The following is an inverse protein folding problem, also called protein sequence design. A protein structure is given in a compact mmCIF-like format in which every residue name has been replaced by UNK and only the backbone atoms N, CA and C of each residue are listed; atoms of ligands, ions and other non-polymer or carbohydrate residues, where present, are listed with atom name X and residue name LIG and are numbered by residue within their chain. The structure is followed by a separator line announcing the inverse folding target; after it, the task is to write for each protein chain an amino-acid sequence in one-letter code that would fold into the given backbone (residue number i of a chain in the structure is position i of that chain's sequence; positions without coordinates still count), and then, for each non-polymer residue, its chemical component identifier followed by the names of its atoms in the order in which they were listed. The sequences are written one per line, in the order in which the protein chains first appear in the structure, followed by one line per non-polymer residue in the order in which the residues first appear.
data_IF_872904805737
#
_entry.id   IF_872904805737
#
_cell.length_a   1.000
_cell.length_b   1.000
_cell.length_c   1.000
_cell.angle_alpha   90.00
_cell.angle_beta   90.00
_cell.angle_gamma   90.00
#
_symmetry.space_group_name_H-M   'P 1'
#
loop_
_entity.id
_entity.type
_entity.pdbx_description
1 polymer ?
#
# COMPACT_ATOMS: atom_id res chain seq x y z
N UNK A 1 7.16 0.43 -29.18
CA UNK A 1 6.26 0.37 -27.75
C UNK A 1 6.23 -0.94 -27.24
N UNK A 2 6.30 -1.25 -25.99
CA UNK A 2 6.64 -2.59 -24.91
C UNK A 2 4.88 -2.39 -24.33
N UNK A 3 5.11 -3.80 -24.22
CA UNK A 3 3.52 -4.06 -24.00
C UNK A 3 4.22 -5.01 -22.77
N UNK A 4 2.88 -4.71 -21.23
CA UNK A 4 3.41 -5.00 -20.47
C UNK A 4 3.17 -6.89 -20.21
N UNK A 5 4.13 -7.54 -19.46
CA UNK A 5 3.49 -8.75 -19.43
C UNK A 5 2.68 -9.13 -18.21
N UNK A 6 2.74 -8.40 -17.29
CA UNK A 6 1.82 -8.55 -16.36
C UNK A 6 0.73 -7.10 -16.10
N UNK A 7 -0.06 -7.82 -14.68
CA UNK A 7 -0.95 -6.06 -14.33
C UNK A 7 -0.19 -5.70 -13.44
N UNK A 8 -0.96 -4.30 -13.11
CA UNK A 8 -0.10 -3.17 -12.55
C UNK A 8 -0.03 -3.54 -11.16
N UNK A 9 0.81 -3.50 -10.67
CA UNK A 9 1.27 -3.72 -8.76
C UNK A 9 0.71 -2.84 -8.52
N UNK A 10 -0.49 -3.13 -7.47
CA UNK A 10 -1.33 -1.88 -6.53
C UNK A 10 -0.38 -1.77 -5.25
N UNK A 11 -0.29 -0.92 -4.77
CA UNK A 11 0.34 -0.80 -3.58
C UNK A 11 0.09 -1.67 -2.16
N UNK A 12 -1.30 -2.07 -2.43
CA UNK A 12 -1.79 -3.23 -1.13
C UNK A 12 -1.22 -4.70 -1.54
N UNK A 13 -0.69 -4.38 -2.34
CA UNK A 13 0.15 -6.30 -2.73
C UNK A 13 1.70 -5.64 -2.02
N UNK A 14 2.25 -4.73 -2.65
CA UNK A 14 3.73 -4.74 -1.52
C UNK A 14 3.45 -4.33 0.02
N UNK A 15 2.02 -3.19 0.15
CA UNK A 15 2.17 -3.63 1.61
C UNK A 15 1.65 -4.83 2.41
N UNK A 16 1.16 -5.79 2.19
CA UNK A 16 1.65 -7.51 2.31
C UNK A 16 2.36 -7.92 2.07
N UNK A 17 3.32 -8.02 0.77
CA UNK A 17 4.33 -8.44 0.29
C UNK A 17 5.48 -8.61 0.44
N UNK A 18 5.84 -7.49 0.97
CA UNK A 18 6.81 -6.98 1.59
C UNK A 18 7.16 -6.22 2.59
N UNK A 19 5.84 -6.19 3.39
CA UNK A 19 6.07 -5.65 4.82
C UNK A 19 5.64 -6.70 5.91
N UNK A 20 3.68 -6.59 5.68
CA UNK A 20 3.50 -7.64 6.56
C UNK A 20 3.25 -8.80 6.57
N UNK A 21 3.37 -9.61 5.45
CA UNK A 21 4.07 -10.91 5.91
C UNK A 21 5.46 -11.26 6.05
N UNK A 22 6.54 -10.39 5.61
CA UNK A 22 8.02 -10.65 5.96
C UNK A 22 8.11 -10.41 7.25
N UNK A 23 7.34 -9.33 8.26
CA UNK A 23 7.64 -9.00 9.52
C UNK A 23 6.64 -9.58 10.28
N UNK A 24 5.50 -10.35 9.94
CA UNK A 24 5.07 -10.86 10.62
C UNK A 24 4.02 -10.24 12.07
N UNK A 25 3.44 -8.85 10.73
CA UNK A 25 2.37 -7.92 11.15
C UNK A 25 0.86 -8.70 10.65
N UNK A 26 -0.18 -8.79 11.63
CA UNK A 26 -1.25 -8.82 10.51
C UNK A 26 -1.76 -7.46 10.66
N UNK A 27 -3.14 -7.37 9.43
CA UNK A 27 -3.35 -6.11 9.19
C UNK A 27 -4.21 -5.20 10.22
N UNK A 28 -4.82 -6.10 11.14
CA UNK A 28 -5.41 -5.39 12.33
C UNK A 28 -4.25 -5.17 13.37
N UNK A 29 -3.18 -5.47 13.55
CA UNK A 29 -2.19 -5.14 14.29
C UNK A 29 -1.65 -3.62 13.81
N UNK A 30 -1.50 -3.70 12.38
CA UNK A 30 -0.29 -2.76 11.52
C UNK A 30 -2.12 -1.36 12.14
N UNK A 31 -3.30 -1.99 11.34
CA UNK A 31 -4.50 -0.68 11.49
C UNK A 31 -4.43 -0.14 12.59
N UNK A 32 -4.09 -0.90 14.11
CA UNK A 32 -4.56 -0.56 15.35
C UNK A 32 -2.74 0.26 16.22
N UNK A 33 -1.73 0.09 15.44
CA UNK A 33 -0.79 0.44 15.76
C UNK A 33 -0.48 2.00 15.11
N UNK A 34 -1.36 2.16 13.69
CA UNK A 34 -1.14 3.55 13.06
C UNK A 34 -1.85 4.35 12.81
N UNK A 35 -3.01 3.84 14.00
CA UNK A 35 -4.70 4.45 14.67
C UNK A 35 -5.36 4.82 13.56
N UNK A 36 -5.38 3.22 12.61
CA UNK A 36 -6.54 3.60 11.42
C UNK A 36 -7.77 2.74 11.61
N UNK A 37 -8.79 2.77 11.12
CA UNK A 37 -9.96 1.30 11.33
C UNK A 37 -9.17 0.36 10.54
N UNK A 38 -9.63 -0.90 11.24
CA UNK A 38 -9.08 -2.02 10.71
C UNK A 38 -9.59 -2.43 9.13
N UNK A 39 -10.61 -1.51 8.54
CA UNK A 39 -10.94 -1.66 7.26
C UNK A 39 -10.63 -0.53 6.21
N UNK A 40 -9.74 -0.07 7.31
CA UNK A 40 -8.90 0.30 5.88
C UNK A 40 -7.88 -0.12 5.13
N UNK A 41 -7.34 -0.93 5.74
CA UNK A 41 -5.84 -1.82 6.05
C UNK A 41 -6.30 -3.03 5.10
N UNK A 42 -7.70 -3.27 5.38
CA UNK A 42 -8.17 -4.73 4.43
C UNK A 42 -8.34 -4.05 3.15
N UNK A 43 -9.03 -3.20 3.03
CA UNK A 43 -9.61 -2.30 1.87
C UNK A 43 -8.88 -2.17 1.12
N UNK A 44 -7.18 -1.82 1.88
CA UNK A 44 -6.08 -1.41 0.42
C UNK A 44 -5.54 -2.44 0.10
N UNK A 45 -5.21 -4.29 0.96
CA UNK A 45 -4.57 -5.27 0.92
C UNK A 45 -5.27 -5.73 -0.10
N UNK A 46 -6.81 -6.22 0.20
CA UNK A 46 -7.96 -5.98 -1.11
C UNK A 46 -7.95 -5.52 -2.30
N UNK A 47 -7.07 -4.55 -2.01
CA UNK A 47 -6.96 -3.24 -3.95
C UNK A 47 -7.88 -2.55 -4.03
N UNK A 48 -9.03 -2.67 -3.15
CA UNK A 48 -10.20 -1.84 -3.34
C UNK A 48 -10.46 -0.65 -2.65
N UNK A 49 -9.13 -0.06 -2.33
CA UNK A 49 -9.31 1.10 -2.21
C UNK A 49 -7.59 2.06 -2.21
N UNK A 50 -7.37 2.62 -2.62
CA UNK A 50 -5.91 3.32 -2.71
C UNK A 50 -5.36 3.92 -1.50
N UNK A 51 -3.73 4.49 -1.35
CA UNK A 51 -3.44 5.32 -0.72
C UNK A 51 -3.37 6.46 -0.40
N UNK A 52 -3.73 6.90 0.36
CA UNK A 52 -3.97 8.54 0.70
C UNK A 52 -2.81 9.13 1.22
N UNK A 53 -2.20 10.37 0.81
CA UNK A 53 -1.05 10.47 1.85
C UNK A 53 -1.19 11.08 3.17
N UNK A 54 -2.55 10.60 3.88
CA UNK A 54 -2.33 10.63 5.04
C UNK A 54 -1.88 9.30 5.99
N UNK A 55 -2.46 8.51 4.89
CA UNK A 55 -2.24 6.78 4.98
C UNK A 55 -1.02 6.56 4.99
N UNK A 56 -0.67 7.35 3.59
CA UNK A 56 1.27 7.15 3.47
C UNK A 56 2.13 7.69 4.72
N UNK A 57 2.05 8.76 5.16
CA UNK A 57 2.30 9.19 5.89
C UNK A 57 2.50 8.14 7.37
N UNK A 58 1.13 7.54 7.77
CA UNK A 58 1.26 6.57 8.95
C UNK A 58 2.04 5.56 8.46
N UNK A 59 2.29 4.86 7.21
CA UNK A 59 3.04 3.84 7.25
C UNK A 59 4.27 4.03 6.81
N UNK A 60 4.90 5.24 6.31
CA UNK A 60 6.03 5.88 6.13
C UNK A 60 6.98 5.52 7.55
N UNK A 61 5.88 6.16 8.55
CA UNK A 61 6.26 6.67 9.73
C UNK A 61 6.83 5.01 10.99
N UNK A 62 5.69 4.12 10.53
CA UNK A 62 5.69 2.76 11.19
C UNK A 62 6.77 2.43 10.35
N UNK A 63 6.79 1.85 9.41
CA UNK A 63 7.83 0.72 8.87
C UNK A 63 9.29 1.78 8.07
N UNK A 64 9.44 2.59 8.61
CA UNK A 64 10.45 3.48 8.40
C UNK A 64 11.19 4.04 7.38
N UNK A 65 9.69 3.58 6.34
CA UNK A 65 9.77 4.57 4.67
C UNK A 65 9.70 6.07 4.82
N UNK A 66 9.88 6.72 3.32
CA UNK A 66 9.21 7.97 3.49
C UNK A 66 7.62 7.72 2.73
N UNK A 67 6.68 9.03 3.03
CA UNK A 67 5.51 8.63 2.69
C UNK A 67 5.67 8.89 1.16
N UNK A 68 6.13 9.47 0.91
CA UNK A 68 6.48 9.34 -0.76
C UNK A 68 6.93 8.28 -1.56
N UNK A 69 7.46 7.14 -0.87
CA UNK A 69 7.78 5.80 -1.29
C UNK A 69 6.44 5.39 -1.39
N UNK A 70 5.36 5.33 -0.59
CA UNK A 70 4.29 4.93 -0.93
C UNK A 70 3.34 5.76 -1.69
N UNK A 71 3.04 6.90 -1.83
CA UNK A 71 2.62 7.90 -2.62
C UNK A 71 3.20 7.45 -3.91
N UNK A 72 4.43 7.37 -4.52
CA UNK A 72 5.00 6.77 -5.70
C UNK A 72 4.94 5.43 -6.22
N UNK A 73 4.05 4.41 -5.29
CA UNK A 73 3.14 3.61 -5.72
C UNK A 73 1.96 3.34 -5.98
N UNK A 74 1.40 4.12 -5.62
CA UNK A 74 -0.15 4.77 -5.89
C UNK A 74 -0.01 5.54 -6.97
N UNK A 75 1.10 6.43 -7.20
CA UNK A 75 0.76 7.03 -8.28
C UNK A 75 1.48 6.51 -9.81
N UNK A 76 2.15 5.36 -9.49
CA UNK A 76 2.34 4.21 -10.67
C UNK A 76 1.29 3.62 -11.05
N UNK A 77 0.70 3.01 -9.84
CA UNK A 77 -0.60 1.93 -9.86
C UNK A 77 -1.46 2.46 -11.00
N UNK A 78 -2.00 3.70 -10.50
CA UNK A 78 -2.76 5.06 -11.19
C UNK A 78 -2.57 5.20 -12.82
N UNK A 79 -0.78 5.70 -12.73
CA UNK A 79 -0.96 5.67 -14.05
C UNK A 79 -0.95 4.51 -15.09
N UNK A 80 -0.59 3.76 -14.27
CA UNK A 80 -1.08 1.86 -15.17
C UNK A 80 -1.98 1.63 -15.40
N UNK A 81 -2.78 1.75 -14.82
CA UNK A 81 -4.01 1.56 -14.94
C UNK A 81 -4.89 2.47 -16.06
N UNK A 82 -4.92 3.59 -16.00
CA UNK A 82 -5.32 4.51 -16.97
C UNK A 82 -4.75 4.49 -18.40
N UNK A 83 -3.70 4.06 -18.57
CA UNK A 83 -3.26 3.57 -19.87
C UNK A 83 -4.07 2.16 -20.50
#
# INVERSE_FOLDING_TARGET
MSKRDFPPIHPGEILREEFLVPLGISQYRLAKEIHVPARRINEIVLEKRGISADTALRLGRYFGTTAQFWINLQARYDLEVAR
#
